data_IF_978808175610
#
_entry.id   IF_978808175610
#
_cell.length_a   1.000
_cell.length_b   1.000
_cell.length_c   1.000
_cell.angle_alpha   90.00
_cell.angle_beta   90.00
_cell.angle_gamma   90.00
#
_symmetry.space_group_name_H-M   'P 1'
#
loop_
_entity.id
_entity.type
_entity.pdbx_description
1 polymer ?
#
# COMPACT_ATOMS: atom_id res chain seq x y z
N UNK A 1 15.62 4.21 9.60
CA UNK A 1 14.94 4.99 11.17
C UNK A 1 15.94 5.76 10.97
N UNK A 2 14.80 7.05 11.04
CA UNK A 2 15.61 8.16 11.35
C UNK A 2 15.60 8.56 12.58
N UNK A 3 16.56 8.76 13.17
CA UNK A 3 16.51 9.53 14.29
C UNK A 3 16.01 11.38 14.77
N UNK A 4 14.87 11.45 15.17
CA UNK A 4 14.72 12.73 15.53
C UNK A 4 15.40 13.74 16.44
N UNK A 5 16.14 14.37 15.81
CA UNK A 5 17.33 15.43 16.58
C UNK A 5 16.38 16.66 16.95
N UNK A 6 16.16 16.10 18.05
CA UNK A 6 15.45 17.43 18.94
C UNK A 6 16.50 18.10 19.64
N UNK A 7 16.73 19.42 18.21
CA UNK A 7 17.54 20.45 18.85
C UNK A 7 16.51 21.67 19.87
N UNK A 8 16.57 21.83 20.47
CA UNK A 8 16.20 22.97 21.99
C UNK A 8 16.31 24.50 20.83
N UNK A 9 15.09 24.93 20.46
CA UNK A 9 14.95 25.83 19.67
C UNK A 9 15.10 27.47 21.12
N UNK A 10 15.94 27.96 20.81
CA UNK A 10 16.05 29.13 21.64
C UNK A 10 15.26 30.12 21.87
N UNK A 11 14.75 30.73 22.65
CA UNK A 11 12.99 31.64 23.06
C UNK A 11 13.99 33.00 22.21
N UNK A 12 13.15 33.69 21.39
CA UNK A 12 13.48 34.91 21.18
C UNK A 12 13.54 35.91 22.36
N UNK A 13 14.46 36.60 22.18
CA UNK A 13 14.89 37.72 23.75
C UNK A 13 14.06 38.87 22.58
N UNK A 14 13.28 39.72 23.07
CA UNK A 14 12.98 40.75 22.40
C UNK A 14 13.85 41.70 22.60
N UNK A 15 14.49 42.84 21.84
CA UNK A 15 15.14 43.49 22.65
C UNK A 15 14.78 45.18 22.37
N UNK A 16 13.40 45.00 23.04
CA UNK A 16 12.78 46.20 23.49
C UNK A 16 13.59 47.32 24.27
N UNK A 17 13.98 48.39 24.26
CA UNK A 17 14.91 49.47 25.31
C UNK A 17 14.11 49.66 26.49
N UNK A 18 14.34 49.59 27.46
CA UNK A 18 13.77 49.44 29.12
C UNK A 18 14.51 48.81 29.83
N UNK A 19 14.58 49.47 31.56
CA UNK A 19 15.64 48.91 32.01
C UNK A 19 15.10 47.82 32.48
N UNK A 20 16.47 46.69 32.50
CA UNK A 20 16.49 45.35 32.55
C UNK A 20 15.94 44.36 33.99
N UNK A 21 15.01 44.90 34.49
CA UNK A 21 15.02 44.03 35.76
C UNK A 21 15.26 42.73 35.12
N UNK A 22 15.90 41.82 35.61
CA UNK A 22 16.05 40.35 35.53
C UNK A 22 14.57 39.70 36.59
N UNK A 23 13.21 39.29 35.67
CA UNK A 23 12.37 38.58 36.07
C UNK A 23 12.96 37.57 36.99
N UNK A 24 12.84 37.49 38.47
CA UNK A 24 13.48 36.32 39.24
C UNK A 24 11.62 35.34 39.17
N UNK A 25 11.85 34.88 38.73
CA UNK A 25 10.78 33.35 38.89
C UNK A 25 10.88 32.34 39.84
N UNK A 26 10.31 32.42 40.76
CA UNK A 26 10.64 30.72 41.89
C UNK A 26 10.09 29.82 40.59
N UNK A 27 11.63 28.47 41.02
CA UNK A 27 11.04 27.53 40.47
C UNK A 27 10.27 26.39 40.85
N UNK A 28 9.18 26.60 41.48
CA UNK A 28 7.87 26.03 40.98
C UNK A 28 6.57 27.03 40.15
N UNK A 29 6.88 28.08 40.22
CA UNK A 29 6.42 29.25 39.00
C UNK A 29 6.90 28.64 37.59
N UNK A 30 8.37 28.74 37.09
CA UNK A 30 8.60 28.44 36.17
C UNK A 30 8.23 26.65 35.48
N UNK A 31 7.96 25.76 36.76
CA UNK A 31 7.63 24.71 36.50
C UNK A 31 6.34 24.23 35.99
N UNK A 32 5.80 25.19 37.05
CA UNK A 32 3.93 25.27 36.60
C UNK A 32 3.69 25.87 35.09
N UNK A 33 4.43 26.86 34.69
CA UNK A 33 4.28 27.26 33.67
C UNK A 33 5.19 26.35 32.48
N UNK A 34 6.17 25.93 32.45
CA UNK A 34 6.54 24.78 31.50
C UNK A 34 5.07 23.58 31.41
N UNK A 35 4.72 23.34 32.53
CA UNK A 35 3.67 22.09 32.44
C UNK A 35 2.45 22.61 31.82
N UNK A 36 1.86 23.63 31.64
CA UNK A 36 0.81 24.39 31.36
C UNK A 36 1.00 24.79 29.73
N UNK A 37 2.24 25.13 29.68
CA UNK A 37 2.93 24.76 28.30
C UNK A 37 2.93 23.95 27.85
N UNK A 38 3.27 22.69 28.36
CA UNK A 38 3.45 21.16 27.83
C UNK A 38 2.08 20.59 27.60
N UNK A 39 0.79 20.54 28.12
CA UNK A 39 -0.12 19.98 28.25
C UNK A 39 -0.83 21.33 27.48
N UNK A 40 -0.84 22.30 27.37
CA UNK A 40 -1.29 23.06 25.76
C UNK A 40 -0.90 22.28 24.56
N UNK A 41 0.42 22.46 24.37
CA UNK A 41 1.33 21.47 23.12
C UNK A 41 0.43 20.15 22.90
N UNK A 42 0.22 19.37 23.98
CA UNK A 42 -0.12 17.75 24.22
C UNK A 42 -1.65 17.85 23.30
N UNK A 43 -2.75 19.23 24.38
CA UNK A 43 -3.44 18.78 23.84
C UNK A 43 -3.81 19.43 22.08
N UNK A 44 -3.00 20.25 21.49
CA UNK A 44 -2.73 20.49 20.25
C UNK A 44 -2.62 19.82 19.35
N UNK A 45 -1.47 18.76 19.71
CA UNK A 45 -1.56 17.37 19.08
C UNK A 45 -2.70 16.62 19.37
N UNK A 46 -3.50 16.38 19.82
CA UNK A 46 -4.08 15.39 20.43
C UNK A 46 -5.47 15.84 19.56
N UNK A 47 -6.13 17.23 19.14
CA UNK A 47 -6.53 18.21 18.46
C UNK A 47 -6.66 17.28 17.18
N UNK A 48 -5.19 18.11 16.58
CA UNK A 48 -4.68 17.70 15.60
C UNK A 48 -4.81 16.56 14.88
N UNK A 49 -4.46 15.65 15.81
CA UNK A 49 -4.70 13.80 15.57
C UNK A 49 -6.06 13.39 15.42
N UNK A 50 -6.95 14.14 16.02
CA UNK A 50 -7.71 13.63 15.99
C UNK A 50 -8.85 14.46 14.80
N UNK A 51 -8.10 15.46 14.33
CA UNK A 51 -8.95 16.33 13.09
C UNK A 51 -8.43 15.41 12.06
N UNK A 52 -7.30 14.54 11.75
CA UNK A 52 -6.51 13.75 10.64
C UNK A 52 -7.19 12.49 10.70
N UNK A 53 -7.48 11.74 11.53
CA UNK A 53 -8.28 10.64 11.67
C UNK A 53 -9.47 10.69 11.12
N UNK A 54 -10.01 11.86 11.39
CA UNK A 54 -11.35 12.14 11.20
C UNK A 54 -11.56 12.22 9.79
N UNK A 55 -10.41 13.20 9.20
CA UNK A 55 -10.36 13.14 7.66
C UNK A 55 -9.79 11.46 6.78
N UNK A 56 -9.23 10.95 7.71
CA UNK A 56 -9.18 9.74 6.87
C UNK A 56 -10.14 8.57 6.39
N UNK A 57 -10.98 9.03 8.42
CA UNK A 57 -11.97 7.81 8.02
C UNK A 57 -13.25 8.54 7.15
N UNK A 58 -12.99 10.17 7.13
CA UNK A 58 -13.83 10.30 6.04
C UNK A 58 -13.75 10.14 4.29
N UNK A 59 -12.66 9.90 4.47
CA UNK A 59 -11.73 9.83 2.98
C UNK A 59 -12.51 8.29 2.78
N UNK A 60 -12.22 7.15 3.84
CA UNK A 60 -12.08 5.68 3.60
C UNK A 60 -13.57 5.61 3.67
N UNK A 61 -14.62 6.36 4.01
CA UNK A 61 -16.38 5.89 3.77
C UNK A 61 -16.55 6.22 2.60
N UNK A 62 -16.09 7.97 2.33
CA UNK A 62 -16.51 8.33 0.20
C UNK A 62 -15.92 7.39 0.18
N UNK A 63 -14.69 6.60 -0.86
CA UNK A 63 -14.53 5.76 -0.78
C UNK A 63 -15.40 4.21 -0.92
N UNK A 64 -15.56 3.89 0.04
CA UNK A 64 -16.40 2.42 0.48
C UNK A 64 -17.90 2.81 0.01
N UNK A 65 -18.08 3.89 -0.12
CA UNK A 65 -19.75 4.07 -0.73
C UNK A 65 -19.35 4.81 -1.96
N UNK A 66 -18.60 4.88 -3.20
CA UNK A 66 -18.42 5.34 -4.66
C UNK A 66 -18.01 3.81 -4.84
N UNK A 67 -17.24 2.88 -4.30
CA UNK A 67 -17.30 1.23 -4.57
C UNK A 67 -18.24 0.80 -4.84
N UNK A 68 -19.07 0.94 -3.72
CA UNK A 68 -20.32 -0.13 -3.26
C UNK A 68 -21.25 0.81 -4.40
N UNK A 69 -21.56 1.75 -4.92
CA UNK A 69 -22.39 2.32 -5.31
C UNK A 69 -21.83 1.72 -7.15
N UNK A 70 -20.37 1.98 -7.08
CA UNK A 70 -20.25 1.29 -8.91
C UNK A 70 -20.62 0.02 -8.95
N UNK A 71 -20.50 -0.95 -7.97
CA UNK A 71 -20.87 -2.43 -8.05
C UNK A 71 -22.20 -2.12 -8.15
N UNK A 72 -22.97 -1.65 -7.76
CA UNK A 72 -24.80 -1.80 -8.02
C UNK A 72 -24.54 -1.42 -9.35
N UNK A 73 -24.31 0.06 -9.58
CA UNK A 73 -24.67 0.16 -11.41
C UNK A 73 -24.11 -0.35 -12.13
N UNK A 74 -22.87 -1.27 -11.74
CA UNK A 74 -22.32 -2.04 -12.82
C UNK A 74 -23.14 -3.42 -13.74
N UNK A 75 -24.15 -3.65 -12.30
CA UNK A 75 -25.05 -4.83 -12.68
C UNK A 75 -24.19 -6.12 -12.29
N UNK A 76 -23.01 -5.71 -11.68
CA UNK A 76 -22.26 -7.18 -11.17
C UNK A 76 -23.07 -7.62 -10.06
N UNK A 77 -24.01 -7.29 -9.38
CA UNK A 77 -24.90 -7.63 -8.12
C UNK A 77 -25.63 -8.83 -9.07
N UNK A 78 -26.30 -7.97 -10.06
CA UNK A 78 -27.69 -8.66 -10.47
C UNK A 78 -26.79 -9.94 -11.28
N UNK A 79 -25.94 -9.85 -12.29
CA UNK A 79 -24.70 -11.11 -12.77
C UNK A 79 -25.01 -11.99 -11.66
N UNK A 80 -24.50 -11.75 -10.40
CA UNK A 80 -24.29 -12.63 -9.46
C UNK A 80 -25.29 -13.41 -8.78
N UNK A 81 -26.62 -12.55 -8.66
CA UNK A 81 -27.88 -12.84 -8.23
C UNK A 81 -28.74 -14.42 -9.36
N UNK A 82 -28.66 -13.92 -10.48
CA UNK A 82 -28.96 -15.04 -11.77
C UNK A 82 -27.72 -16.15 -11.70
N UNK A 83 -26.88 -15.99 -11.50
CA UNK A 83 -25.57 -17.23 -11.41
C UNK A 83 -26.25 -18.06 -10.32
N UNK A 84 -26.52 -17.75 -9.36
CA UNK A 84 -26.98 -18.32 -8.04
C UNK A 84 -28.15 -18.88 -8.15
N UNK A 85 -29.22 -18.40 -9.15
CA UNK A 85 -30.29 -18.70 -9.15
C UNK A 85 -30.10 -20.10 -10.28
N UNK A 86 -29.47 -19.87 -11.28
CA UNK A 86 -28.97 -21.06 -12.27
C UNK A 86 -28.27 -21.71 -11.51
N UNK A 87 -27.26 -21.97 -10.23
CA UNK A 87 -26.62 -22.34 -9.15
C UNK A 87 -27.92 -23.64 -8.94
N UNK A 88 -28.71 -22.66 -8.38
CA UNK A 88 -29.98 -23.60 -7.27
C UNK A 88 -30.93 -24.40 -8.46
N UNK A 89 -30.87 -23.80 -9.41
CA UNK A 89 -31.68 -24.64 -10.44
C UNK A 89 -33.01 -23.94 -10.30
N UNK A 90 -32.95 -22.57 -10.65
CA UNK A 90 -34.20 -22.23 -10.36
C UNK A 90 -34.53 -20.26 -11.77
N UNK A 91 -35.12 -20.59 -12.02
CA UNK A 91 -35.77 -19.51 -13.29
C UNK A 91 -35.63 -18.09 -12.44
N UNK A 92 -35.78 -17.12 -13.17
CA UNK A 92 -35.90 -15.32 -12.37
C UNK A 92 -37.67 -15.60 -12.54
N UNK A 93 -38.13 -14.53 -11.61
CA UNK A 93 -39.94 -14.73 -11.79
C UNK A 93 -40.12 -13.84 -13.07
N UNK A 94 -39.52 -12.77 -13.85
CA UNK A 94 -39.63 -12.64 -15.43
C UNK A 94 -39.33 -13.84 -15.77
N UNK A 95 -38.43 -14.62 -16.17
CA UNK A 95 -38.51 -15.91 -17.04
C UNK A 95 -39.46 -16.85 -16.74
N UNK A 96 -39.96 -17.43 -15.65
CA UNK A 96 -41.14 -17.94 -15.31
C UNK A 96 -42.97 -17.23 -16.02
N UNK A 97 -42.41 -16.24 -16.01
CA UNK A 97 -43.65 -15.45 -16.31
C UNK A 97 -44.28 -15.59 -17.97
N UNK A 98 -42.80 -15.43 -18.65
CA UNK A 98 -42.57 -16.09 -19.53
C UNK A 98 -43.03 -17.05 -20.63
N UNK A 99 -42.23 -18.26 -19.64
CA UNK A 99 -42.80 -19.60 -19.79
C UNK A 99 -43.69 -20.15 -19.75
N UNK A 100 -44.48 -19.45 -18.81
CA UNK A 100 -46.09 -19.63 -18.44
C UNK A 100 -46.91 -19.44 -19.64
N UNK A 101 -46.82 -18.19 -20.01
CA UNK A 101 -47.67 -17.26 -20.73
C UNK A 101 -47.05 -18.18 -22.57
N UNK A 102 -46.08 -18.72 -22.61
CA UNK A 102 -45.97 -19.27 -23.36
C UNK A 102 -46.61 -21.16 -23.62
N UNK A 103 -47.16 -21.35 -22.39
CA UNK A 103 -47.38 -22.64 -22.13
C UNK A 103 -46.29 -23.92 -22.11
N UNK A 104 -44.76 -23.31 -21.23
CA UNK A 104 -44.11 -24.29 -21.76
C UNK A 104 -44.20 -25.06 -20.09
N UNK A 105 -42.95 -25.96 -19.93
CA UNK A 105 -42.36 -26.59 -18.94
C UNK A 105 -41.72 -26.13 -18.35
N UNK A 106 -42.07 -25.75 -17.31
CA UNK A 106 -41.25 -25.04 -15.50
C UNK A 106 -40.39 -26.27 -15.06
N UNK A 107 -40.02 -27.13 -15.90
CA UNK A 107 -39.21 -28.02 -15.26
C UNK A 107 -37.55 -27.11 -15.91
N UNK A 108 -36.68 -27.38 -14.49
CA UNK A 108 -35.38 -26.42 -14.68
C UNK A 108 -34.35 -27.89 -15.01
N UNK A 109 -33.75 -28.07 -16.26
CA UNK A 109 -32.62 -29.23 -16.40
C UNK A 109 -31.46 -29.28 -15.24
N UNK A 110 -31.40 -28.65 -14.38
CA UNK A 110 -30.23 -28.75 -13.71
C UNK A 110 -28.81 -28.75 -13.61
N UNK A 111 -28.59 -28.59 -14.78
CA UNK A 111 -26.83 -29.10 -15.19
C UNK A 111 -26.05 -28.21 -14.99
N UNK A 112 -26.27 -27.18 -14.79
CA UNK A 112 -25.22 -26.07 -14.07
C UNK A 112 -24.25 -27.13 -12.84
N UNK A 113 -25.08 -27.43 -11.45
CA UNK A 113 -24.26 -27.67 -10.16
C UNK A 113 -23.46 -28.81 -10.61
N UNK A 114 -23.51 -29.49 -11.84
CA UNK A 114 -22.71 -30.63 -12.11
C UNK A 114 -21.50 -30.01 -12.64
N UNK A 115 -21.50 -29.59 -13.62
CA UNK A 115 -20.28 -28.98 -14.13
C UNK A 115 -19.88 -27.58 -13.36
N UNK A 116 -20.37 -27.03 -12.40
CA UNK A 116 -19.66 -26.30 -11.56
C UNK A 116 -18.96 -27.03 -10.22
N UNK A 117 -19.35 -28.14 -10.15
CA UNK A 117 -18.61 -28.72 -8.87
C UNK A 117 -17.22 -29.66 -10.06
N UNK A 118 -17.43 -30.32 -11.07
CA UNK A 118 -16.37 -30.82 -11.80
C UNK A 118 -15.21 -29.72 -12.46
N UNK A 119 -15.74 -28.27 -12.59
CA UNK A 119 -14.39 -27.40 -12.78
C UNK A 119 -14.14 -27.00 -11.35
N UNK A 120 -14.99 -27.09 -10.49
CA UNK A 120 -14.35 -26.70 -8.91
C UNK A 120 -13.45 -27.71 -8.64
N UNK A 121 -13.72 -29.01 -9.12
CA UNK A 121 -12.64 -30.36 -8.87
C UNK A 121 -11.44 -29.94 -9.41
N UNK A 122 -11.12 -29.93 -10.93
CA UNK A 122 -10.32 -28.97 -11.52
C UNK A 122 -9.22 -28.22 -11.39
N UNK A 123 -10.40 -27.12 -10.48
CA UNK A 123 -9.05 -25.93 -10.36
C UNK A 123 -8.61 -26.53 -8.95
N UNK A 124 -9.01 -27.15 -7.95
CA UNK A 124 -8.87 -28.05 -6.94
C UNK A 124 -7.44 -28.11 -7.13
N UNK A 125 -7.25 -29.30 -8.49
CA UNK A 125 -6.48 -30.28 -8.26
C UNK A 125 -5.22 -29.56 -8.77
N UNK A 126 -5.01 -27.96 -9.98
CA UNK A 126 -4.73 -27.75 -10.61
C UNK A 126 -4.08 -26.38 -8.87
N UNK A 127 -4.86 -25.93 -8.43
CA UNK A 127 -3.92 -25.11 -7.32
C UNK A 127 -3.44 -25.26 -5.95
N UNK A 128 -4.16 -26.35 -5.65
CA UNK A 128 -4.10 -26.80 -4.57
C UNK A 128 -3.17 -28.57 -4.66
N UNK A 129 -2.52 -28.82 -5.70
CA UNK A 129 -1.84 -29.99 -5.36
C UNK A 129 -0.51 -29.88 -4.93
N UNK A 130 0.30 -31.10 -4.86
CA UNK A 130 1.22 -30.79 -3.63
C UNK A 130 2.37 -30.37 -4.76
N UNK A 131 2.69 -30.29 -5.78
CA UNK A 131 3.26 -29.79 -6.63
C UNK A 131 2.76 -27.91 -6.80
N UNK A 132 3.94 -27.82 -6.97
CA UNK A 132 3.74 -26.08 -7.14
C UNK A 132 3.90 -25.95 -9.26
N UNK A 133 2.38 -25.03 -9.28
CA UNK A 133 2.06 -25.21 -10.94
C UNK A 133 2.86 -24.31 -11.19
N UNK A 134 3.68 -23.30 -10.44
CA UNK A 134 4.63 -22.28 -10.91
C UNK A 134 6.25 -22.67 -10.65
N UNK A 135 7.32 -22.55 -11.58
CA UNK A 135 8.71 -22.36 -11.05
C UNK A 135 9.21 -20.77 -11.20
N UNK A 136 10.24 -20.89 -10.58
CA UNK A 136 11.18 -19.48 -10.49
C UNK A 136 12.56 -19.62 -10.92
N UNK A 137 12.26 -19.64 -12.35
CA UNK A 137 13.94 -19.36 -13.06
C UNK A 137 14.77 -18.52 -12.35
N UNK A 138 15.94 -18.73 -12.61
CA UNK A 138 17.46 -17.72 -12.05
C UNK A 138 16.97 -16.28 -12.97
N UNK A 139 17.19 -15.02 -12.52
CA UNK A 139 17.00 -14.03 -13.02
C UNK A 139 18.08 -13.83 -14.53
N UNK A 140 18.09 -14.06 -15.69
CA UNK A 140 19.42 -13.55 -16.83
C UNK A 140 19.88 -12.69 -16.24
N UNK A 141 21.80 -13.22 -16.54
CA UNK A 141 22.51 -12.14 -15.70
C UNK A 141 22.88 -11.10 -16.96
N UNK A 142 22.11 -9.82 -16.98
CA UNK A 142 22.44 -8.50 -17.38
C UNK A 142 23.56 -8.52 -18.45
N UNK A 143 23.31 -8.40 -19.99
CA UNK A 143 24.36 -8.13 -20.64
C UNK A 143 24.61 -7.07 -20.52
N UNK A 144 26.37 -7.04 -20.15
CA UNK A 144 26.73 -5.32 -19.91
C UNK A 144 26.99 -4.51 -21.50
N UNK A 145 27.00 -3.35 -21.91
CA UNK A 145 26.73 -2.89 -22.86
C UNK A 145 28.37 -2.34 -23.49
N UNK A 146 28.79 -2.78 -24.76
CA UNK A 146 30.24 -2.91 -25.23
C UNK A 146 31.12 -1.82 -24.42
N UNK A 147 30.26 -0.73 -24.71
CA UNK A 147 30.65 0.69 -24.13
C UNK A 147 31.28 0.95 -22.91
N UNK A 148 30.46 0.19 -22.57
CA UNK A 148 31.03 0.34 -20.30
C UNK A 148 32.48 -0.92 -20.31
N UNK A 149 32.35 -1.37 -21.24
CA UNK A 149 33.09 -2.71 -20.91
C UNK A 149 34.61 -1.87 -21.21
N UNK A 150 34.76 -1.01 -22.65
CA UNK A 150 35.18 -0.10 -23.28
C UNK A 150 36.23 0.89 -22.37
N UNK A 151 35.04 1.12 -21.42
CA UNK A 151 35.33 2.37 -20.03
C UNK A 151 36.22 1.84 -19.34
N UNK A 152 35.84 0.73 -18.67
CA UNK A 152 36.19 0.01 -17.39
C UNK A 152 37.77 -0.29 -17.99
N UNK A 153 38.14 -1.16 -19.00
CA UNK A 153 39.01 -1.05 -19.71
C UNK A 153 40.55 -0.05 -19.82
N UNK A 154 39.93 1.41 -20.44
CA UNK A 154 40.16 1.96 -20.08
C UNK A 154 40.54 3.22 -18.61
N UNK A 155 40.33 2.96 -17.86
CA UNK A 155 40.11 3.01 -16.56
C UNK A 155 41.37 2.18 -15.87
N UNK A 156 40.98 1.13 -16.08
CA UNK A 156 42.04 -0.32 -15.22
C UNK A 156 43.67 0.14 -16.42
N UNK A 157 43.71 0.20 -17.55
CA UNK A 157 44.90 0.78 -17.70
C UNK A 157 45.01 2.01 -17.58
N UNK A 158 44.72 2.83 -17.33
CA UNK A 158 45.13 4.32 -16.73
C UNK A 158 45.77 3.92 -15.25
N UNK A 159 44.79 3.42 -14.17
CA UNK A 159 45.23 3.06 -12.92
C UNK A 159 46.57 2.44 -12.91
N UNK A 160 46.71 0.96 -13.83
CA UNK A 160 47.87 -0.06 -14.01
C UNK A 160 49.07 0.92 -14.12
N UNK A 161 48.84 2.15 -15.27
CA UNK A 161 50.25 2.60 -15.53
C UNK A 161 50.83 3.81 -14.50
N UNK A 162 49.32 4.22 -13.30
CA UNK A 162 50.16 4.91 -12.68
C UNK A 162 50.82 4.34 -11.26
N UNK A 163 50.40 3.13 -11.29
CA UNK A 163 50.90 2.33 -10.24
C UNK A 163 52.25 1.17 -10.54
N UNK A 164 52.61 1.55 -12.14
CA UNK A 164 53.82 1.11 -12.30
C UNK A 164 54.82 2.50 -11.96
N UNK A 165 54.29 3.64 -12.56
CA UNK A 165 55.31 4.75 -12.03
C UNK A 165 55.12 5.01 -10.61
N UNK A 166 54.48 5.09 -9.36
CA UNK A 166 54.18 4.72 -8.52
C UNK A 166 55.39 4.35 -7.64
N UNK A 167 56.18 2.66 -8.66
CA UNK A 167 57.03 2.28 -8.06
C UNK A 167 56.85 0.92 -7.06
N UNK A 168 55.05 0.39 -7.12
CA UNK A 168 54.65 -0.96 -6.74
C UNK A 168 54.47 -1.61 -7.47
N UNK A 169 55.28 -3.20 -7.36
CA UNK A 169 54.44 -3.75 -7.99
C UNK A 169 53.32 -4.45 -8.43
N UNK A 170 53.14 -4.93 -9.53
CA UNK A 170 51.82 -5.50 -9.74
C UNK A 170 52.17 -7.08 -9.66
N UNK A 171 51.63 -7.77 -8.73
CA UNK A 171 51.37 -8.75 -8.28
C UNK A 171 50.55 -9.36 -9.45
N UNK A 172 50.82 -9.24 -10.87
CA UNK A 172 49.48 -10.70 -11.65
C UNK A 172 49.15 -12.03 -10.99
N UNK A 173 47.96 -12.89 -10.83
CA UNK A 173 47.91 -13.86 -10.36
C UNK A 173 48.07 -14.54 -12.08
#
# INVERSE_FOLDING_TARGET
>A
MPIANSTPQAIPVNQSGGQGLLRIVSGSELTRQEDEASFARQREKEEADALVEDQLASHIRARMTDMRNFRNAEGISERLLNALRTYKGMYSTSKLTEIQQFGGSEVFARVTPTKCRAATALLRDVYLSQERAWDVDPTPVPEVPDSIEQDIQQLVNIEVSTMMQAGQQIDQP
#
